data_IF_856997062020
#
_entry.id   IF_856997062020
#
_cell.length_a   1.000
_cell.length_b   1.000
_cell.length_c   1.000
_cell.angle_alpha   90.00
_cell.angle_beta   90.00
_cell.angle_gamma   90.00
#
_symmetry.space_group_name_H-M   'P 1'
#
loop_
_entity.id
_entity.type
_entity.pdbx_description
1 polymer ?
#
# COMPACT_ATOMS: atom_id res chain seq x y z
N UNK A 1 -24.68 6.00 14.47
CA UNK A 1 -24.64 5.38 13.70
C UNK A 1 -24.76 5.67 12.26
N UNK A 2 -25.37 6.43 11.76
CA UNK A 2 -24.74 6.92 10.35
C UNK A 2 -23.63 8.08 10.09
N UNK A 3 -23.51 8.65 11.21
CA UNK A 3 -22.79 10.07 11.51
C UNK A 3 -21.26 9.15 11.56
N UNK A 4 -21.17 7.92 12.35
CA UNK A 4 -19.77 7.25 12.83
C UNK A 4 -19.80 6.69 11.32
N UNK A 5 -20.56 6.00 10.65
CA UNK A 5 -19.92 5.37 9.24
C UNK A 5 -19.37 6.12 8.19
N UNK A 6 -20.20 7.33 8.63
CA UNK A 6 -19.08 8.56 7.42
C UNK A 6 -17.62 9.12 7.77
N UNK A 7 -17.56 9.37 9.53
CA UNK A 7 -16.46 9.18 10.02
C UNK A 7 -15.23 8.77 9.72
N UNK A 8 -15.92 7.49 9.94
CA UNK A 8 -15.18 6.07 9.16
C UNK A 8 -15.04 5.88 7.82
N UNK A 9 -15.48 6.26 6.84
CA UNK A 9 -15.49 6.16 5.63
C UNK A 9 -14.41 7.02 5.38
N UNK A 10 -14.36 8.63 6.31
CA UNK A 10 -13.36 9.59 5.87
C UNK A 10 -11.95 9.84 6.19
N UNK A 11 -12.22 8.48 7.03
CA UNK A 11 -10.64 8.26 8.20
C UNK A 11 -10.62 7.22 7.46
N UNK A 12 -10.77 6.51 6.91
CA UNK A 12 -10.03 5.06 6.18
C UNK A 12 -9.93 5.84 4.80
N UNK A 13 -10.60 6.29 3.59
CA UNK A 13 -9.77 7.61 2.32
C UNK A 13 -8.47 7.97 2.54
N UNK A 14 -8.74 8.95 4.01
CA UNK A 14 -7.44 10.00 4.24
C UNK A 14 -6.34 8.52 4.74
N UNK A 15 -6.34 7.51 4.98
CA UNK A 15 -5.27 6.54 5.80
C UNK A 15 -5.15 5.64 4.11
N UNK A 16 -5.48 5.76 3.29
CA UNK A 16 -5.47 5.24 2.20
C UNK A 16 -4.51 6.30 1.12
N UNK A 17 -4.75 7.72 1.21
CA UNK A 17 -4.24 8.44 0.52
C UNK A 17 -3.04 8.76 1.49
N UNK A 18 -2.46 8.59 2.48
CA UNK A 18 -1.67 8.33 3.42
C UNK A 18 -0.41 7.38 3.44
N UNK A 19 -1.01 6.08 2.82
CA UNK A 19 -0.80 5.18 2.95
C UNK A 19 0.24 4.90 0.75
N UNK A 20 -0.43 5.74 0.40
CA UNK A 20 -0.08 5.71 -1.19
C UNK A 20 0.72 6.48 -1.33
N UNK A 21 0.66 7.87 -0.55
CA UNK A 21 2.16 8.19 -0.54
C UNK A 21 3.32 8.39 0.49
N UNK A 22 3.15 7.55 1.44
CA UNK A 22 3.99 7.04 1.87
C UNK A 22 4.68 5.80 0.70
N UNK A 23 4.05 5.06 0.21
CA UNK A 23 4.39 3.88 -0.54
C UNK A 23 5.29 4.22 -1.64
N UNK A 24 5.12 5.36 -2.58
CA UNK A 24 5.51 6.45 -3.23
C UNK A 24 6.68 6.75 -3.01
N UNK A 25 6.88 7.36 -2.05
CA UNK A 25 7.86 7.70 -1.30
C UNK A 25 9.30 6.93 -1.04
N UNK A 26 8.43 5.56 -0.52
CA UNK A 26 9.45 4.57 -0.11
C UNK A 26 9.79 3.80 -1.34
N UNK A 27 9.34 3.65 -2.67
CA UNK A 27 9.89 3.32 -3.98
C UNK A 27 10.79 4.13 -4.32
N UNK A 28 10.80 5.90 -4.39
CA UNK A 28 11.54 6.82 -5.23
C UNK A 28 13.21 6.85 -3.85
N UNK A 29 12.67 6.47 -2.74
CA UNK A 29 13.70 5.78 -1.64
C UNK A 29 15.20 4.62 -2.35
N UNK A 30 13.97 3.94 -2.83
CA UNK A 30 14.66 2.55 -3.16
C UNK A 30 15.46 2.78 -4.46
N UNK A 31 14.60 3.21 -5.28
CA UNK A 31 15.33 3.47 -6.71
C UNK A 31 16.58 4.07 -6.64
N UNK A 32 16.35 5.37 -5.61
CA UNK A 32 17.56 6.23 -5.51
C UNK A 32 18.85 5.46 -5.17
N UNK A 33 18.69 4.37 -4.12
CA UNK A 33 19.48 3.78 -3.47
C UNK A 33 20.33 2.76 -4.66
N UNK A 34 19.27 2.37 -5.38
CA UNK A 34 19.76 1.21 -6.26
C UNK A 34 20.50 2.09 -7.58
N UNK A 35 20.06 3.25 -7.84
CA UNK A 35 20.82 4.16 -9.01
C UNK A 35 22.32 4.33 -8.35
N UNK A 36 22.30 4.74 -6.94
CA UNK A 36 23.62 5.04 -6.61
C UNK A 36 24.55 3.77 -6.31
N UNK A 37 24.03 2.70 -6.08
CA UNK A 37 24.76 1.29 -6.08
C UNK A 37 25.22 1.11 -7.43
N UNK A 38 24.15 1.34 -8.70
CA UNK A 38 24.97 1.09 -10.03
C UNK A 38 25.58 1.78 -10.57
N UNK A 39 25.42 2.68 -10.22
CA UNK A 39 26.65 3.90 -10.56
C UNK A 39 28.08 3.79 -9.39
N UNK A 40 28.19 3.35 -8.88
CA UNK A 40 29.50 2.58 -7.85
C UNK A 40 29.99 1.67 -8.38
N UNK A 41 28.89 0.72 -8.64
CA UNK A 41 29.78 -0.80 -9.37
C UNK A 41 30.28 -0.59 -10.52
N UNK A 42 29.88 0.21 -11.32
CA UNK A 42 30.54 0.89 -12.39
C UNK A 42 32.29 0.72 -12.25
N UNK A 43 32.25 1.25 -11.08
CA UNK A 43 33.67 1.63 -10.69
C UNK A 43 34.35 0.17 -9.33
N UNK A 44 33.75 -0.35 -9.34
CA UNK A 44 34.36 -1.30 -8.85
C UNK A 44 34.79 -2.92 -9.26
N UNK A 45 35.34 -2.95 -10.17
CA UNK A 45 36.37 -4.16 -10.96
C UNK A 45 37.67 -4.86 -10.29
N UNK A 46 37.39 -6.07 -9.84
CA UNK A 46 38.51 -6.57 -9.36
C UNK A 46 37.98 -7.24 -7.89
N UNK A 47 38.76 -7.56 -7.21
CA UNK A 47 38.60 -8.63 -6.12
C UNK A 47 37.30 -8.25 -5.39
N UNK A 48 36.99 -6.90 -4.94
CA UNK A 48 35.69 -6.65 -4.27
C UNK A 48 34.76 -7.39 -4.97
N UNK A 49 34.41 -7.04 -6.17
CA UNK A 49 33.14 -7.05 -7.40
C UNK A 49 32.09 -8.42 -6.84
N UNK A 50 32.46 -9.49 -6.42
CA UNK A 50 32.27 -10.32 -5.78
C UNK A 50 31.03 -10.27 -4.46
N UNK A 51 31.90 -9.70 -3.62
CA UNK A 51 31.26 -8.81 -2.25
C UNK A 51 29.98 -8.08 -3.14
N UNK A 52 30.03 -6.79 -3.69
CA UNK A 52 28.96 -6.24 -3.68
C UNK A 52 28.45 -6.78 -4.55
N UNK A 53 28.55 -7.37 -5.74
CA UNK A 53 27.37 -8.29 -6.35
C UNK A 53 26.13 -9.01 -5.49
N UNK A 54 26.81 -9.39 -4.69
CA UNK A 54 25.93 -10.52 -3.88
C UNK A 54 25.35 -9.23 -2.76
N UNK A 55 25.54 -8.05 -2.18
CA UNK A 55 24.70 -7.18 -1.40
C UNK A 55 24.00 -6.32 -2.41
N UNK A 56 24.82 -6.21 -3.81
CA UNK A 56 23.56 -5.57 -4.82
C UNK A 56 22.23 -6.48 -4.63
N UNK A 57 22.49 -7.55 -5.01
CA UNK A 57 21.39 -8.61 -5.32
C UNK A 57 20.51 -8.48 -3.87
N UNK A 58 21.17 -9.20 -2.94
CA UNK A 58 20.27 -8.60 -1.53
C UNK A 58 19.46 -7.36 -1.40
N UNK A 59 20.18 -6.23 -1.75
CA UNK A 59 19.51 -5.25 -2.34
C UNK A 59 18.27 -5.50 -2.81
N UNK A 60 18.70 -5.53 -4.18
CA UNK A 60 17.12 -5.77 -4.98
C UNK A 60 15.71 -7.09 -4.30
N UNK A 61 16.43 -7.63 -3.91
CA UNK A 61 15.83 -9.01 -3.35
C UNK A 61 14.51 -8.29 -2.36
N UNK A 62 15.35 -7.12 -1.34
CA UNK A 62 14.92 -7.12 -0.47
C UNK A 62 14.10 -5.52 -0.59
N UNK A 63 14.11 -4.73 -1.39
CA UNK A 63 13.57 -4.13 -2.31
C UNK A 63 12.52 -4.14 -2.82
N UNK A 64 12.27 -5.36 -3.49
CA UNK A 64 11.31 -6.19 -4.11
C UNK A 64 10.51 -6.50 -3.03
N UNK A 65 11.02 -7.02 -1.83
CA UNK A 65 9.81 -7.54 -1.28
C UNK A 65 8.91 -6.41 -0.26
N UNK A 66 9.91 -5.36 0.15
CA UNK A 66 9.29 -3.95 0.61
C UNK A 66 8.17 -3.73 0.00
N UNK A 67 8.42 -3.51 -1.84
CA UNK A 67 7.30 -3.23 -2.61
C UNK A 67 5.91 -3.99 -2.47
N UNK A 68 6.24 -5.01 -2.31
CA UNK A 68 5.32 -6.03 -2.44
C UNK A 68 4.62 -6.20 -1.56
N UNK A 69 5.06 -5.74 -0.37
CA UNK A 69 4.20 -5.89 0.62
C UNK A 69 3.58 -4.52 0.95
N UNK A 70 3.61 -3.41 0.34
CA UNK A 70 2.97 -2.14 0.09
C UNK A 70 2.27 -2.36 -0.81
N UNK A 71 2.37 -2.96 -1.44
CA UNK A 71 1.38 -3.49 -2.88
C UNK A 71 0.07 -4.17 -2.40
N UNK A 72 0.05 -4.98 -1.29
CA UNK A 72 -0.49 -6.10 -1.02
C UNK A 72 -1.25 -5.17 0.40
N UNK A 73 -0.42 -4.46 0.73
CA UNK A 73 -1.46 -3.50 2.01
C UNK A 73 -1.83 -2.58 1.59
N UNK A 74 -1.54 -1.78 0.54
CA UNK A 74 -2.48 -1.17 -0.14
C UNK A 74 -3.69 -1.61 -0.99
N UNK A 75 -3.80 -2.98 -1.21
CA UNK A 75 -4.88 -4.01 -1.82
C UNK A 75 -5.87 -4.05 -0.65
N UNK A 76 -5.28 -4.43 0.68
CA UNK A 76 -5.95 -4.84 1.85
C UNK A 76 -6.69 -3.65 2.41
N UNK A 77 -5.92 -2.49 2.64
CA UNK A 77 -6.86 -1.55 2.74
C UNK A 77 -8.15 -0.70 1.13
N UNK A 78 -7.83 -1.01 0.35
CA UNK A 78 -8.93 -0.53 -0.94
C UNK A 78 -10.16 -1.88 -0.04
N UNK A 79 -9.91 -2.96 -0.53
CA UNK A 79 -10.79 -4.28 0.10
C UNK A 79 -11.74 -3.85 0.83
N UNK A 80 -10.69 -3.53 2.23
CA UNK A 80 -11.49 -3.22 3.69
C UNK A 80 -12.67 -2.52 3.62
N UNK A 81 -11.85 -0.88 2.62
CA UNK A 81 -13.07 0.12 2.58
C UNK A 81 -14.61 -0.37 1.20
N UNK A 82 -13.98 -0.96 0.43
CA UNK A 82 -15.09 -2.26 -0.17
C UNK A 82 -16.20 -2.71 0.24
N UNK A 83 -15.65 -3.47 1.57
CA UNK A 83 -15.88 -4.35 2.48
C UNK A 83 -17.18 -3.51 2.96
N UNK A 84 -16.61 -2.21 3.67
CA UNK A 84 -17.32 -1.37 5.05
C UNK A 84 -18.54 -0.25 3.73
N UNK A 85 -18.55 0.05 2.72
CA UNK A 85 -19.44 0.66 1.87
C UNK A 85 -20.41 -0.49 1.53
N UNK A 86 -19.92 -1.73 0.98
CA UNK A 86 -21.22 -2.82 0.77
C UNK A 86 -22.46 -3.42 1.91
N UNK A 87 -21.47 -3.13 3.04
CA UNK A 87 -21.66 -3.78 4.59
C UNK A 87 -22.63 -2.72 4.83
N UNK A 88 -22.69 -1.22 4.74
CA UNK A 88 -23.88 -0.21 5.08
C UNK A 88 -24.92 0.09 3.70
N UNK A 89 -24.45 0.16 2.07
CA UNK A 89 -25.66 -0.68 1.58
C UNK A 89 -26.65 -1.46 1.68
N UNK A 90 -26.03 -2.72 2.06
CA UNK A 90 -27.05 -3.49 2.62
C UNK A 90 -27.90 -3.32 3.52
N UNK A 91 -27.42 -2.72 4.72
CA UNK A 91 -28.02 -2.68 5.99
C UNK A 91 -29.32 -1.30 5.71
N UNK A 92 -28.83 -0.58 5.11
CA UNK A 92 -29.51 0.80 4.40
C UNK A 92 -30.84 0.47 3.84
N UNK A 93 -30.47 -0.35 2.44
CA UNK A 93 -32.15 -1.37 1.95
C UNK A 93 -32.68 -1.83 2.00
N UNK A 94 -31.64 -2.78 3.39
CA UNK A 94 -32.62 -3.54 4.23
C UNK A 94 -33.28 -2.75 5.23
N UNK A 95 -33.25 -1.70 6.15
CA UNK A 95 -33.92 -0.92 6.71
C UNK A 95 -34.72 -0.20 5.50
N UNK A 96 -34.92 0.49 4.96
CA UNK A 96 -35.43 1.52 3.73
C UNK A 96 -37.38 -0.26 3.62
N UNK A 97 -36.78 -1.34 3.06
CA UNK A 97 -37.80 -2.68 2.67
C UNK A 97 -38.59 -2.81 4.01
N UNK A 98 -38.01 -2.62 5.49
CA UNK A 98 -38.48 -2.79 6.61
C UNK A 98 -39.29 -1.65 6.96
N UNK A 99 -38.88 -0.35 6.88
CA UNK A 99 -39.93 1.01 6.77
C UNK A 99 -41.00 0.87 5.48
N UNK A 100 -40.77 0.98 4.78
CA UNK A 100 -41.79 0.17 3.36
C UNK A 100 -42.91 -0.33 3.81
N UNK A 101 -42.56 -1.41 4.78
CA UNK A 101 -43.49 -2.67 5.00
C UNK A 101 -44.31 -1.91 6.26
N UNK A 102 -43.83 -0.81 6.87
CA UNK A 102 -44.86 -0.42 8.15
C UNK A 102 -45.73 0.60 8.02
N UNK A 103 -45.39 1.23 6.48
CA UNK A 103 -46.57 2.08 5.85
C UNK A 103 -47.39 1.69 5.00
#
# INVERSE_FOLDING_TARGET
MSGEISAADGALQRGAGIVSSSKQDIIGELNSIQSQLSSIGSSWQGAGAAAFTQTFQAWQEKSRRITNALDEFEQNLRDSQSAYTQTDDTSAQSQNKFMGRLG
#
